data_IF_973363290144
#
_entry.id   IF_973363290144
#
_cell.length_a   1.000
_cell.length_b   1.000
_cell.length_c   1.000
_cell.angle_alpha   90.00
_cell.angle_beta   90.00
_cell.angle_gamma   90.00
#
_symmetry.space_group_name_H-M   'P 1'
#
loop_
_entity.id
_entity.type
_entity.pdbx_description
1 polymer ?
#
# COMPACT_ATOMS: atom_id res chain seq x y z
N UNK A 1 28.71 21.19 45.88
CA UNK A 1 27.96 22.38 45.07
C UNK A 1 28.23 22.15 43.23
N UNK A 2 27.69 21.53 42.61
CA UNK A 2 28.07 21.67 41.27
C UNK A 2 26.79 22.80 40.38
N UNK A 3 27.32 24.03 39.90
CA UNK A 3 26.30 24.70 39.25
C UNK A 3 26.34 23.58 37.99
N UNK A 4 24.53 23.28 37.87
CA UNK A 4 24.41 23.11 36.47
C UNK A 4 24.41 23.68 35.58
N UNK A 5 25.15 23.85 34.39
CA UNK A 5 25.11 24.69 33.30
C UNK A 5 24.23 24.13 32.45
N UNK A 6 23.37 25.63 32.19
CA UNK A 6 21.82 24.99 31.51
C UNK A 6 22.18 25.63 30.22
N UNK A 7 22.41 23.90 28.89
CA UNK A 7 23.14 24.60 27.85
C UNK A 7 21.88 24.86 26.89
N UNK A 8 21.73 26.28 26.44
CA UNK A 8 20.26 26.64 25.90
C UNK A 8 20.94 26.03 24.01
N UNK A 9 20.00 24.79 24.62
CA UNK A 9 19.85 24.47 23.19
C UNK A 9 18.76 25.41 22.06
N UNK A 10 19.58 26.08 21.40
CA UNK A 10 19.46 26.66 20.02
C UNK A 10 18.19 25.96 19.65
N UNK A 11 16.69 25.88 19.55
CA UNK A 11 16.28 25.01 18.48
C UNK A 11 16.32 25.15 17.17
N UNK A 12 17.10 24.14 16.51
CA UNK A 12 17.02 24.36 15.34
C UNK A 12 15.77 24.69 14.57
N UNK A 13 15.40 25.37 13.79
CA UNK A 13 14.55 25.31 12.82
C UNK A 13 13.92 24.36 12.28
N UNK A 14 12.65 24.16 12.97
CA UNK A 14 11.75 23.15 12.41
C UNK A 14 11.99 22.96 10.89
N UNK A 15 12.81 22.11 9.91
CA UNK A 15 12.69 21.35 8.44
C UNK A 15 11.19 21.28 8.54
N UNK A 16 10.63 22.04 8.07
CA UNK A 16 9.06 21.52 7.64
C UNK A 16 9.45 20.32 6.69
N UNK A 17 9.07 19.09 7.31
CA UNK A 17 9.28 17.68 6.72
C UNK A 17 8.10 17.51 5.01
N UNK A 18 9.14 17.89 4.49
CA UNK A 18 8.33 17.97 3.03
C UNK A 18 7.47 16.31 3.15
N UNK A 19 6.22 15.90 3.01
CA UNK A 19 5.59 14.76 2.85
C UNK A 19 5.91 14.73 1.39
N UNK A 20 7.27 13.73 1.21
CA UNK A 20 7.08 13.35 -0.14
C UNK A 20 6.21 12.00 -0.68
N UNK A 21 5.88 11.17 0.23
CA UNK A 21 4.52 10.28 -0.16
C UNK A 21 3.36 10.55 -0.46
N UNK A 22 3.46 11.40 -0.11
CA UNK A 22 1.92 12.39 -0.41
C UNK A 22 0.33 11.55 0.26
N UNK A 23 0.57 11.40 1.24
CA UNK A 23 -0.16 10.54 2.10
C UNK A 23 -0.86 11.46 3.13
N UNK A 24 -1.53 12.53 1.82
CA UNK A 24 -2.99 13.63 2.57
C UNK A 24 -4.04 13.32 1.65
N UNK A 25 -4.92 13.86 1.96
CA UNK A 25 -6.57 14.09 1.10
C UNK A 25 -6.22 15.36 -0.15
N UNK A 26 -6.12 14.68 -1.07
CA UNK A 26 -5.87 15.37 -2.53
C UNK A 26 -7.43 15.02 -3.79
N UNK A 27 -6.49 15.18 -4.69
CA UNK A 27 -7.36 14.60 -6.17
C UNK A 27 -7.31 13.31 -6.26
N UNK A 28 -8.40 12.58 -6.32
CA UNK A 28 -8.30 10.82 -6.57
C UNK A 28 -8.62 10.83 -7.84
N UNK A 29 -9.01 11.83 -8.86
CA UNK A 29 -9.24 11.65 -10.30
C UNK A 29 -8.47 12.09 -11.31
N UNK A 30 -7.27 12.76 -10.70
CA UNK A 30 -6.37 13.13 -11.67
C UNK A 30 -4.46 13.04 -11.47
N UNK A 31 -3.86 13.06 -12.23
CA UNK A 31 -2.26 12.50 -11.67
C UNK A 31 -1.99 13.61 -11.66
N UNK A 32 -0.57 13.85 -11.05
CA UNK A 32 0.09 14.88 -10.58
C UNK A 32 0.58 15.30 -11.19
N UNK A 33 0.52 16.36 -11.96
CA UNK A 33 0.89 16.77 -12.90
C UNK A 33 2.74 17.72 -12.51
N UNK A 34 2.86 17.82 -11.26
CA UNK A 34 4.48 17.82 -10.78
C UNK A 34 5.64 16.76 -11.34
N UNK A 35 4.98 15.09 -11.90
CA UNK A 35 5.69 14.18 -11.99
C UNK A 35 5.78 14.20 -13.54
N UNK A 36 5.08 15.27 -14.08
CA UNK A 36 5.80 15.09 -16.02
C UNK A 36 6.19 16.91 -16.15
N UNK A 37 6.46 16.43 -17.38
CA UNK A 37 6.93 17.49 -17.70
C UNK A 37 6.13 18.00 -18.80
N UNK A 38 5.25 17.13 -19.40
CA UNK A 38 4.49 17.26 -20.15
C UNK A 38 2.77 18.57 -19.75
N UNK A 39 2.31 19.20 -21.02
CA UNK A 39 1.70 20.23 -20.71
C UNK A 39 0.22 19.06 -20.24
N UNK A 40 0.05 17.68 -20.78
CA UNK A 40 -0.90 17.11 -20.61
C UNK A 40 -0.60 15.53 -19.74
N UNK A 41 -0.32 16.05 -18.54
CA UNK A 41 0.17 14.83 -17.43
C UNK A 41 -0.88 13.46 -17.33
N UNK A 42 -2.13 13.48 -18.04
CA UNK A 42 -3.13 12.48 -17.94
C UNK A 42 -2.58 11.62 -19.59
N UNK A 43 -2.42 12.35 -20.70
CA UNK A 43 -1.82 11.22 -21.46
C UNK A 43 -0.51 10.97 -21.44
N UNK A 44 0.05 11.53 -20.84
CA UNK A 44 1.57 11.72 -20.13
C UNK A 44 2.20 9.84 -19.40
N UNK A 45 0.64 9.95 -18.48
CA UNK A 45 0.21 8.63 -17.62
C UNK A 45 -0.05 8.02 -18.40
N UNK A 46 -1.16 7.84 -19.05
CA UNK A 46 -1.43 6.26 -20.06
C UNK A 46 -0.37 6.14 -20.89
N UNK A 47 0.37 7.30 -21.61
CA UNK A 47 1.60 6.55 -22.43
C UNK A 47 2.86 5.90 -21.78
N UNK A 48 2.74 6.39 -20.52
CA UNK A 48 3.97 5.26 -19.39
C UNK A 48 2.73 3.92 -19.31
N UNK A 49 1.25 3.88 -18.86
CA UNK A 49 0.95 2.70 -18.39
C UNK A 49 0.89 1.28 -19.20
N UNK A 50 0.92 2.01 -20.82
CA UNK A 50 0.75 1.91 -21.94
C UNK A 50 2.34 0.89 -22.17
N UNK A 51 3.62 1.85 -22.02
CA UNK A 51 4.48 1.41 -22.31
C UNK A 51 5.31 -0.19 -21.29
N UNK A 52 4.53 0.44 -19.96
CA UNK A 52 4.78 -1.15 -18.88
C UNK A 52 4.23 -2.04 -19.06
N UNK A 53 2.86 -2.42 -19.99
CA UNK A 53 2.12 -3.12 -20.41
C UNK A 53 2.88 -3.98 -21.99
N UNK A 54 3.46 -3.11 -22.61
CA UNK A 54 4.24 -3.33 -23.96
C UNK A 54 5.69 -4.33 -23.50
N UNK A 55 5.73 -4.08 -22.30
CA UNK A 55 7.07 -5.12 -21.67
C UNK A 55 6.35 -5.72 -20.60
N UNK A 56 5.46 -6.09 -20.52
CA UNK A 56 5.57 -7.45 -19.99
C UNK A 56 4.76 -6.72 -18.21
N UNK A 57 4.94 -5.63 -18.33
CA UNK A 57 4.93 -5.13 -16.43
C UNK A 57 3.74 -4.88 -15.85
N UNK A 58 3.47 -4.83 -14.91
CA UNK A 58 2.10 -4.29 -14.73
C UNK A 58 2.21 -3.40 -13.56
N UNK A 59 1.30 -2.20 -13.57
CA UNK A 59 1.07 -1.00 -12.79
C UNK A 59 0.39 -1.29 -11.76
N UNK A 60 1.10 -1.11 -10.59
CA UNK A 60 0.40 -1.26 -9.10
C UNK A 60 0.26 0.21 -8.83
N UNK A 61 -0.65 0.71 -8.35
CA UNK A 61 -0.52 2.05 -7.88
C UNK A 61 -1.25 2.29 -6.41
N UNK A 62 0.23 3.02 -5.99
CA UNK A 62 -0.52 3.00 -3.97
C UNK A 62 -1.33 4.19 -3.83
N UNK A 63 -2.16 4.45 -3.14
CA UNK A 63 -3.27 5.27 -2.53
C UNK A 63 -3.85 5.25 -1.41
N UNK A 64 -3.59 6.88 -1.02
CA UNK A 64 -3.89 6.85 1.07
C UNK A 64 -5.23 7.32 0.63
N UNK A 65 -6.19 6.86 1.42
CA UNK A 65 -7.39 7.41 1.58
C UNK A 65 -8.03 7.87 3.12
N UNK A 66 -7.42 9.17 3.65
CA UNK A 66 -8.02 9.63 5.16
C UNK A 66 -9.18 8.95 5.24
N UNK A 67 -9.14 8.80 6.91
CA UNK A 67 -10.59 8.62 7.68
C UNK A 67 -11.65 9.33 7.11
N UNK A 68 -11.25 10.36 6.79
CA UNK A 68 -12.53 11.65 6.23
C UNK A 68 -13.15 10.97 4.76
N UNK A 69 -12.46 10.27 4.24
CA UNK A 69 -13.21 10.48 2.99
C UNK A 69 -14.51 9.31 2.79
N UNK A 70 -15.27 9.69 2.05
CA UNK A 70 -16.42 8.65 2.05
C UNK A 70 -16.03 7.62 1.20
N UNK A 71 -16.61 6.18 1.73
CA UNK A 71 -16.27 5.35 1.08
C UNK A 71 -16.78 4.50 -0.38
N UNK A 72 -18.21 5.49 -0.59
CA UNK A 72 -18.60 5.33 -2.23
C UNK A 72 -17.47 6.00 -3.22
N UNK A 73 -16.85 7.25 -2.39
CA UNK A 73 -15.73 7.91 -3.24
C UNK A 73 -14.87 7.08 -3.55
N UNK A 74 -14.11 5.92 -2.59
CA UNK A 74 -12.90 5.46 -2.41
C UNK A 74 -13.58 4.22 -3.75
N UNK A 75 -14.70 3.85 -3.41
CA UNK A 75 -15.06 2.62 -5.13
C UNK A 75 -14.79 3.39 -6.48
N UNK A 76 -15.00 4.64 -6.36
CA UNK A 76 -15.51 5.13 -7.71
C UNK A 76 -13.77 6.19 -8.18
N UNK A 77 -13.42 6.50 -7.39
CA UNK A 77 -11.83 6.57 -7.43
C UNK A 77 -11.20 5.58 -8.31
N UNK A 78 -11.11 4.26 -7.36
CA UNK A 78 -10.35 3.11 -8.07
C UNK A 78 -10.68 2.33 -8.89
N UNK A 79 -12.46 2.48 -9.43
CA UNK A 79 -12.80 2.56 -10.76
C UNK A 79 -12.30 3.09 -11.59
N UNK A 80 -12.59 4.28 -11.59
CA UNK A 80 -11.83 5.94 -12.44
C UNK A 80 -10.63 5.17 -12.62
N UNK A 81 -9.36 4.88 -12.11
CA UNK A 81 -8.26 4.53 -12.26
C UNK A 81 -7.97 3.56 -13.54
N UNK A 82 -9.01 2.21 -12.59
CA UNK A 82 -9.18 0.61 -13.72
C UNK A 82 -9.51 1.29 -14.96
N UNK A 83 -10.99 2.10 -15.23
CA UNK A 83 -11.36 2.34 -16.26
C UNK A 83 -10.08 3.35 -17.69
N UNK A 84 -9.79 4.20 -17.03
CA UNK A 84 -9.62 5.04 -17.64
C UNK A 84 -8.39 4.86 -17.80
N UNK A 85 -7.36 4.56 -16.93
CA UNK A 85 -5.92 4.18 -17.07
C UNK A 85 -5.24 3.17 -17.33
N UNK A 86 -6.26 1.80 -16.90
CA UNK A 86 -5.96 0.16 -16.99
C UNK A 86 -4.62 0.09 -15.78
N UNK A 87 -5.05 0.70 -15.24
CA UNK A 87 -4.13 0.02 -13.81
C UNK A 87 -4.00 -0.92 -13.39
N UNK A 88 -3.55 -1.89 -13.22
CA UNK A 88 -3.60 -3.57 -12.87
C UNK A 88 -3.81 -3.84 -11.93
N UNK A 89 -3.77 -3.29 -10.37
CA UNK A 89 -3.68 -3.12 -8.72
C UNK A 89 -3.30 -1.56 -8.34
N UNK A 90 -4.15 -1.85 -6.90
CA UNK A 90 -3.97 -1.07 -5.95
C UNK A 90 -3.22 -1.46 -4.66
N UNK A 91 -2.23 -0.97 -4.57
CA UNK A 91 -1.84 -0.90 -2.93
C UNK A 91 -2.71 -0.03 -2.12
N UNK A 92 -3.44 -0.17 -0.72
CA UNK A 92 -4.58 0.46 -0.83
C UNK A 92 -4.39 0.88 1.19
N UNK A 93 -4.14 1.95 1.11
CA UNK A 93 -3.95 2.52 2.55
C UNK A 93 -4.84 3.64 2.91
N UNK A 94 -5.46 3.29 4.57
CA UNK A 94 -6.44 4.28 4.80
C UNK A 94 -7.00 2.99 5.90
N UNK A 95 -7.04 3.96 7.26
CA UNK A 95 -7.97 2.85 8.47
C UNK A 95 -9.39 2.45 8.22
N UNK A 96 -10.13 3.13 7.42
CA UNK A 96 -11.61 2.68 6.92
C UNK A 96 -11.60 2.39 5.41
N UNK A 97 -11.16 1.28 5.28
CA UNK A 97 -11.32 1.03 3.44
C UNK A 97 -12.46 -0.01 3.67
N UNK A 98 -13.51 -0.03 2.70
CA UNK A 98 -14.24 -0.92 2.69
C UNK A 98 -13.84 -2.21 1.60
N UNK A 99 -13.09 -2.62 1.98
CA UNK A 99 -12.29 -4.30 1.68
C UNK A 99 -13.28 -4.78 0.98
N UNK A 100 -14.36 -5.42 2.00
CA UNK A 100 -15.94 -6.05 1.56
C UNK A 100 -16.23 -5.54 0.03
N UNK A 101 -16.55 -4.15 0.13
CA UNK A 101 -17.27 -3.72 -1.41
C UNK A 101 -16.33 -3.81 -2.35
N UNK A 102 -14.95 -3.65 -2.38
CA UNK A 102 -13.67 -3.50 -2.86
C UNK A 102 -13.58 -5.09 -3.85
N UNK A 103 -13.55 -5.66 -3.03
CA UNK A 103 -13.36 -7.28 -3.67
C UNK A 103 -14.51 -7.98 -3.99
N UNK A 104 -15.66 -7.46 -3.82
CA UNK A 104 -17.21 -7.60 -4.53
C UNK A 104 -17.60 -7.20 -5.84
N UNK A 105 -16.37 -6.11 -6.07
CA UNK A 105 -16.87 -4.74 -7.09
C UNK A 105 -16.79 -5.80 -8.52
N UNK A 106 -17.21 -5.22 -9.16
CA UNK A 106 -17.32 -6.20 -10.76
C UNK A 106 -16.55 -5.00 -11.66
N UNK A 107 -15.55 -4.44 -11.37
CA UNK A 107 -14.83 -3.58 -11.63
C UNK A 107 -13.25 -4.07 -11.23
N UNK A 108 -13.09 -4.01 -9.93
CA UNK A 108 -12.03 -4.11 -9.14
C UNK A 108 -12.12 -5.57 -9.21
N UNK A 109 -12.88 -6.67 -8.94
CA UNK A 109 -12.69 -8.04 -9.07
C UNK A 109 -11.44 -8.70 -10.59
N UNK A 110 -11.06 -7.61 -11.24
CA UNK A 110 -10.24 -8.04 -11.79
C UNK A 110 -8.72 -7.70 -11.67
N UNK A 111 -8.87 -6.69 -11.09
CA UNK A 111 -7.49 -5.59 -10.30
C UNK A 111 -6.71 -6.38 -9.26
N UNK A 112 -5.23 -6.20 -8.99
CA UNK A 112 -4.74 -6.81 -7.72
C UNK A 112 -5.19 -5.69 -6.68
N UNK A 113 -5.65 -6.12 -5.57
CA UNK A 113 -5.83 -5.43 -4.33
C UNK A 113 -5.01 -5.42 -3.14
N UNK A 114 -4.07 -4.69 -3.13
CA UNK A 114 -3.49 -5.01 -1.49
C UNK A 114 -3.43 -4.16 -0.53
N UNK A 115 -3.98 -4.66 0.85
CA UNK A 115 -3.69 -3.95 1.73
C UNK A 115 -2.99 -4.12 3.18
N UNK A 116 -3.33 -3.83 4.16
CA UNK A 116 -2.67 -4.22 5.39
C UNK A 116 -3.81 -5.22 6.53
N UNK A 117 -5.04 -4.72 6.05
CA UNK A 117 -5.65 -5.83 7.10
C UNK A 117 -6.63 -6.21 6.14
N UNK A 118 -7.48 -7.14 5.84
CA UNK A 118 -8.73 -7.52 5.31
C UNK A 118 -8.94 -8.40 6.21
N UNK A 119 -10.53 -8.68 6.13
CA UNK A 119 -11.51 -9.69 6.50
C UNK A 119 -11.08 -11.15 6.93
N UNK A 120 -10.85 -11.75 8.02
CA UNK A 120 -10.47 -12.82 7.49
C UNK A 120 -11.31 -13.99 7.19
N UNK A 121 -12.59 -13.78 6.87
CA UNK A 121 -13.85 -14.19 6.62
C UNK A 121 -14.18 -14.10 4.92
N UNK A 122 -13.04 -13.10 4.24
CA UNK A 122 -12.45 -13.10 2.79
C UNK A 122 -11.64 -13.74 2.19
N UNK A 123 -10.57 -13.79 3.72
CA UNK A 123 -9.56 -14.95 3.49
C UNK A 123 -9.89 -16.70 3.15
N UNK A 124 -10.62 -16.78 4.07
CA UNK A 124 -10.83 -18.55 4.36
C UNK A 124 -12.02 -18.60 3.35
N UNK A 125 -12.78 -17.81 2.80
CA UNK A 125 -13.64 -18.43 1.66
C UNK A 125 -12.72 -18.88 0.25
N UNK A 126 -12.17 -20.24 0.39
CA UNK A 126 -11.75 -20.96 -0.69
C UNK A 126 -11.43 -20.49 -2.35
N UNK A 127 -10.19 -19.33 -1.86
CA UNK A 127 -10.11 -18.79 -3.51
C UNK A 127 -10.97 -17.83 -3.80
N UNK A 128 -12.32 -17.46 -3.24
CA UNK A 128 -13.49 -16.44 -3.93
C UNK A 128 -12.76 -15.37 -3.89
N UNK A 129 -11.79 -14.97 -3.66
CA UNK A 129 -11.30 -13.65 -3.94
C UNK A 129 -9.59 -13.56 -4.22
N UNK A 130 -8.94 -14.60 -5.33
CA UNK A 130 -7.47 -14.38 -5.92
C UNK A 130 -7.08 -13.32 -6.18
N UNK A 131 -7.66 -11.99 -6.12
CA UNK A 131 -7.43 -10.61 -6.83
C UNK A 131 -7.00 -10.10 -5.06
N UNK A 132 -7.38 -10.61 -4.00
CA UNK A 132 -6.83 -10.10 -2.42
C UNK A 132 -5.65 -10.21 -1.97
N UNK A 133 -4.54 -9.52 -1.71
CA UNK A 133 -3.86 -9.59 -1.07
C UNK A 133 -3.23 -9.21 0.29
N UNK A 134 -3.00 -9.68 1.06
CA UNK A 134 -2.71 -8.95 2.71
C UNK A 134 -1.42 -8.99 3.04
N UNK A 135 -0.41 -7.50 3.02
CA UNK A 135 0.68 -7.76 3.62
C UNK A 135 0.76 -8.14 5.41
N UNK A 136 1.42 -8.85 5.66
CA UNK A 136 1.83 -9.14 6.61
C UNK A 136 2.95 -8.88 7.59
N UNK A 137 2.91 -7.89 8.78
CA UNK A 137 4.22 -8.02 9.32
C UNK A 137 4.89 -8.85 10.34
N UNK A 138 3.83 -9.91 10.57
CA UNK A 138 3.84 -11.23 11.48
C UNK A 138 5.26 -11.84 10.71
N UNK A 139 5.06 -12.02 9.58
CA UNK A 139 6.08 -12.23 8.41
C UNK A 139 7.35 -11.71 8.88
N UNK A 140 7.68 -10.29 8.83
CA UNK A 140 8.32 -9.18 8.34
C UNK A 140 9.58 -9.00 9.68
N UNK A 141 8.85 -9.15 10.63
CA UNK A 141 9.54 -9.12 12.52
C UNK A 141 10.47 -10.43 12.72
N UNK A 142 9.90 -11.86 12.84
CA UNK A 142 10.65 -12.99 12.55
C UNK A 142 11.90 -13.12 11.72
N UNK A 143 11.63 -13.15 10.59
CA UNK A 143 12.61 -12.91 9.42
C UNK A 143 14.14 -11.63 9.68
N UNK A 144 13.19 -10.53 10.25
CA UNK A 144 14.22 -9.46 10.04
C UNK A 144 15.13 -10.02 11.75
N UNK A 145 14.72 -10.77 12.73
CA UNK A 145 15.16 -10.87 13.58
C UNK A 145 16.47 -12.07 13.23
N UNK A 146 15.83 -13.33 12.80
CA UNK A 146 16.73 -14.18 12.56
C UNK A 146 17.54 -13.63 11.30
N UNK A 147 17.84 -12.74 10.48
CA UNK A 147 18.56 -12.55 9.76
C UNK A 147 19.55 -11.51 10.70
N UNK A 148 19.32 -10.62 11.44
CA UNK A 148 19.98 -9.65 12.45
C UNK A 148 20.90 -10.69 13.60
N UNK A 149 20.76 -12.08 13.23
CA UNK A 149 21.31 -12.44 14.67
C UNK A 149 20.49 -12.19 15.89
N UNK A 150 19.75 -11.52 16.21
CA UNK A 150 18.98 -11.04 17.38
C UNK A 150 17.97 -12.34 17.68
N UNK A 151 18.19 -13.28 18.54
CA UNK A 151 17.40 -14.62 18.95
C UNK A 151 16.99 -15.52 18.39
N UNK A 152 17.06 -16.61 17.73
CA UNK A 152 16.46 -17.74 17.40
C UNK A 152 15.23 -17.73 17.70
N UNK A 153 14.70 -17.16 16.61
CA UNK A 153 12.55 -17.35 16.47
C UNK A 153 13.06 -17.96 15.00
N UNK A 154 13.43 -19.47 15.03
CA UNK A 154 13.09 -20.02 14.05
C UNK A 154 11.95 -20.74 14.04
N UNK A 155 11.68 -20.65 15.02
CA UNK A 155 10.06 -21.68 15.24
C UNK A 155 8.84 -20.76 15.14
N UNK A 156 9.20 -19.47 15.41
CA UNK A 156 8.04 -17.75 14.91
C UNK A 156 8.10 -18.36 13.37
N UNK A 157 9.49 -17.84 12.75
CA UNK A 157 9.61 -18.29 11.53
C UNK A 157 8.60 -19.39 10.69
N UNK A 158 9.23 -20.27 11.16
CA UNK A 158 8.48 -21.33 10.29
C UNK A 158 7.38 -21.61 10.67
N UNK A 159 6.75 -21.26 11.66
CA UNK A 159 5.16 -21.19 11.90
C UNK A 159 4.32 -20.25 11.25
N UNK A 160 5.17 -18.95 10.90
CA UNK A 160 4.48 -17.64 9.52
C UNK A 160 4.80 -18.67 8.22
N UNK A 161 5.66 -19.22 8.22
CA UNK A 161 5.52 -19.65 6.44
C UNK A 161 4.49 -20.60 6.27
N UNK A 162 4.02 -21.72 7.84
CA UNK A 162 3.82 -22.77 7.38
C UNK A 162 2.10 -21.81 7.45
N UNK A 163 1.73 -21.14 7.93
CA UNK A 163 0.24 -19.92 8.25
C UNK A 163 0.08 -19.93 6.17
N UNK A 164 1.18 -19.87 5.49
CA UNK A 164 1.12 -19.88 4.69
C UNK A 164 0.21 -20.61 3.36
N UNK A 165 0.46 -21.54 3.77
CA UNK A 165 -0.30 -22.73 3.05
C UNK A 165 -1.68 -23.31 3.05
N UNK A 166 -1.91 -22.29 4.33
CA UNK A 166 -3.55 -22.16 4.54
C UNK A 166 -4.34 -21.23 3.76
N UNK A 167 -3.90 -19.96 3.04
CA UNK A 167 -4.45 -18.94 2.75
C UNK A 167 -3.54 -18.31 1.32
N UNK A 168 -4.61 -18.37 0.43
CA UNK A 168 -4.03 -17.66 -0.53
C UNK A 168 -3.84 -15.71 -0.34
N UNK A 169 -3.34 -15.19 -0.92
CA UNK A 169 -2.99 -13.60 -1.12
C UNK A 169 -1.69 -13.12 0.11
N UNK A 170 -1.02 -13.94 0.41
CA UNK A 170 -0.35 -13.52 1.60
C UNK A 170 1.26 -12.65 0.58
N UNK A 171 1.25 -11.36 1.14
CA UNK A 171 2.23 -10.84 0.97
C UNK A 171 3.63 -10.43 1.70
N UNK A 172 4.61 -11.53 1.85
CA UNK A 172 5.80 -11.51 2.62
C UNK A 172 6.71 -10.62 2.23
N UNK A 173 7.24 -9.81 3.09
CA UNK A 173 8.53 -8.70 2.79
C UNK A 173 9.63 -8.76 3.73
N UNK A 174 10.54 -8.34 2.83
CA UNK A 174 12.02 -8.38 3.75
C UNK A 174 12.21 -6.77 4.51
N UNK A 175 11.50 -6.08 3.69
CA UNK A 175 11.52 -4.20 4.02
C UNK A 175 10.98 -3.37 4.10
N UNK A 176 10.71 -2.78 4.52
CA UNK A 176 9.87 -1.66 4.93
C UNK A 176 10.02 0.01 4.44
N UNK A 177 9.61 0.63 4.34
CA UNK A 177 9.98 2.18 3.75
C UNK A 177 10.30 2.98 5.11
#
# INVERSE_FOLDING_TARGET
WKEEQKTDTKKLPEVEKINCWGYTEGNYFAPKAAFTKSRQPEHALKSLIKALHKNDMECIMEIYFPDTINQNLMLEALRFWVMEYHVDGFRLMGANLPVRAMAQDLILCRSKLFADTIPEDLLEQDYAYPHLFVYRDEFYYPLRKMLNHKEICLTDFVNQMRKQKKYAGFVNYAASN
#
